data_IF_290425387235
#
_entry.id   IF_290425387235
#
_cell.length_a   1.000
_cell.length_b   1.000
_cell.length_c   1.000
_cell.angle_alpha   90.00
_cell.angle_beta   90.00
_cell.angle_gamma   90.00
#
_symmetry.space_group_name_H-M   'P 1'
#
loop_
_entity.id
_entity.type
_entity.pdbx_description
1 polymer ?
#
# COMPACT_ATOMS: atom_id res chain seq x y z
N UNK A 1 -5.25 15.93 8.43
CA UNK A 1 -4.83 14.64 8.41
C UNK A 1 -3.64 14.80 7.16
N UNK A 2 -2.31 13.85 7.01
CA UNK A 2 -1.24 13.62 6.36
C UNK A 2 -1.77 12.67 5.08
N UNK A 3 -1.41 13.51 4.03
CA UNK A 3 -1.95 13.29 2.71
C UNK A 3 -1.14 12.01 2.37
N UNK A 4 -1.17 11.37 1.19
CA UNK A 4 -0.39 10.23 1.25
C UNK A 4 -0.64 10.03 -0.92
N UNK A 5 0.38 10.34 -1.90
CA UNK A 5 -0.13 10.27 -3.29
C UNK A 5 0.82 9.18 -3.77
N UNK A 6 -0.23 8.26 -4.43
CA UNK A 6 0.44 6.86 -5.30
C UNK A 6 0.89 7.10 -6.62
N UNK A 7 2.02 6.60 -7.35
CA UNK A 7 1.74 7.35 -8.62
C UNK A 7 1.17 6.11 -9.56
N UNK A 8 0.70 6.60 -11.10
CA UNK A 8 0.03 5.81 -11.41
C UNK A 8 0.21 3.88 -11.44
N UNK A 9 1.48 3.71 -11.71
CA UNK A 9 1.51 1.88 -11.45
C UNK A 9 1.34 1.31 -10.26
N UNK A 10 1.39 2.12 -8.98
CA UNK A 10 0.37 1.64 -7.63
C UNK A 10 -0.46 1.41 -7.65
N UNK A 11 -1.31 2.51 -8.08
CA UNK A 11 -2.31 2.65 -8.74
C UNK A 11 -3.44 1.30 -8.93
N UNK A 12 -2.45 0.70 -10.40
CA UNK A 12 -2.26 -0.41 -11.29
C UNK A 12 -1.92 -0.98 -10.49
N UNK A 13 -1.04 -1.33 -9.53
CA UNK A 13 -0.91 -2.76 -8.86
C UNK A 13 -2.03 -2.45 -7.77
N UNK A 14 -2.97 -1.74 -7.04
CA UNK A 14 -3.29 -2.16 -6.27
C UNK A 14 -4.94 -2.73 -7.07
N UNK A 15 -5.28 -1.94 -8.03
CA UNK A 15 -5.97 -2.85 -9.16
C UNK A 15 -6.46 -4.29 -9.54
N UNK A 16 -5.15 -4.48 -9.67
CA UNK A 16 -4.55 -6.04 -10.21
C UNK A 16 -4.66 -6.57 -8.67
N UNK A 17 -4.38 -6.30 -7.67
CA UNK A 17 -4.47 -6.94 -5.86
C UNK A 17 -5.74 -7.25 -5.56
N UNK A 18 -6.57 -5.90 -6.06
CA UNK A 18 -8.39 -6.13 -5.43
C UNK A 18 -9.21 -6.98 -6.70
N UNK A 19 -8.24 -7.16 -7.97
CA UNK A 19 -9.19 -7.84 -8.93
C UNK A 19 -8.96 -9.47 -8.68
N UNK A 20 -7.21 -9.97 -8.28
CA UNK A 20 -6.56 -11.36 -7.45
C UNK A 20 -7.53 -11.56 -6.19
N UNK A 21 -7.53 -10.56 -5.57
CA UNK A 21 -8.56 -10.86 -4.17
C UNK A 21 -9.92 -11.31 -4.38
N UNK A 22 -10.44 -10.79 -5.19
CA UNK A 22 -12.09 -10.48 -5.36
C UNK A 22 -12.38 -12.25 -5.64
N UNK A 23 -11.06 -12.51 -6.90
CA UNK A 23 -11.36 -13.95 -7.54
C UNK A 23 -11.27 -14.67 -6.60
N UNK A 24 -10.31 -14.86 -5.84
CA UNK A 24 -9.57 -15.73 -4.76
C UNK A 24 -10.82 -15.93 -3.19
N UNK A 25 -10.74 -14.91 -2.73
CA UNK A 25 -11.39 -14.69 -1.77
C UNK A 25 -12.74 -14.05 -2.00
N UNK A 26 -13.43 -13.42 -2.33
CA UNK A 26 -14.76 -12.99 -2.75
C UNK A 26 -14.47 -11.59 -2.69
N UNK A 27 -15.63 -10.74 -2.78
CA UNK A 27 -15.63 -9.73 -2.50
C UNK A 27 -15.16 -9.16 -1.18
N UNK A 28 -16.21 -8.99 -0.36
CA UNK A 28 -15.80 -9.24 1.28
C UNK A 28 -14.51 -9.03 2.04
N UNK A 29 -13.47 -10.14 1.18
CA UNK A 29 -11.99 -10.50 1.22
C UNK A 29 -11.50 -9.86 0.66
N UNK A 30 -11.52 -9.61 -0.31
CA UNK A 30 -10.91 -8.22 -1.17
C UNK A 30 -10.55 -6.61 -0.41
N UNK A 31 -12.16 -6.08 -0.66
CA UNK A 31 -12.33 -5.02 0.68
C UNK A 31 -11.85 -4.79 1.83
N UNK A 32 -11.42 -6.07 2.59
CA UNK A 32 -11.27 -6.00 3.89
C UNK A 32 -9.42 -5.87 3.44
N UNK A 33 -8.78 -6.01 2.44
CA UNK A 33 -7.44 -6.13 2.27
C UNK A 33 -7.23 -5.01 1.52
N UNK A 34 -8.25 -4.29 0.57
CA UNK A 34 -7.74 -2.92 0.19
C UNK A 34 -8.26 -2.05 1.39
N UNK A 35 -8.92 -2.54 2.35
CA UNK A 35 -8.69 -1.44 3.54
C UNK A 35 -7.99 -1.04 4.22
N UNK A 36 -7.53 -2.67 4.53
CA UNK A 36 -5.63 -2.57 5.40
C UNK A 36 -4.79 -2.04 4.91
N UNK A 37 -4.55 -1.78 3.06
CA UNK A 37 -3.36 -1.49 2.73
C UNK A 37 -3.88 0.45 2.83
N UNK A 38 -5.07 0.62 2.18
CA UNK A 38 -5.68 1.88 2.70
C UNK A 38 -4.99 2.63 4.26
N UNK A 39 -5.08 1.75 5.41
CA UNK A 39 -5.23 2.13 6.81
C UNK A 39 -3.31 2.44 6.86
N UNK A 40 -2.71 1.26 6.20
CA UNK A 40 -1.29 1.58 6.60
C UNK A 40 -0.74 2.46 5.78
N UNK A 41 -1.47 2.93 4.21
CA UNK A 41 -0.82 4.37 3.76
C UNK A 41 -0.68 5.22 4.17
N UNK A 42 -2.13 5.94 5.19
CA UNK A 42 -2.00 6.57 6.16
C UNK A 42 -1.60 6.04 7.60
N UNK A 43 -1.36 5.38 8.09
CA UNK A 43 -0.22 5.71 9.21
C UNK A 43 0.83 6.01 8.46
N UNK A 44 1.61 5.40 7.37
CA UNK A 44 2.58 5.78 7.09
C UNK A 44 2.94 7.37 6.82
N UNK A 45 1.85 7.80 6.07
CA UNK A 45 1.62 9.44 5.96
C UNK A 45 1.88 10.53 7.11
N UNK A 46 1.14 9.67 8.31
CA UNK A 46 1.52 10.44 9.50
C UNK A 46 2.47 9.82 10.22
N UNK A 47 3.89 8.95 9.99
CA UNK A 47 4.35 8.70 10.60
C UNK A 47 5.94 7.79 9.41
N UNK A 48 6.24 8.85 8.58
CA UNK A 48 7.11 8.38 7.53
C UNK A 48 7.99 7.88 8.14
N UNK A 49 8.85 7.41 9.20
CA UNK A 49 9.86 6.95 9.55
C UNK A 49 9.29 5.60 10.46
N UNK A 50 8.27 4.84 10.44
CA UNK A 50 8.04 3.84 10.47
C UNK A 50 8.88 2.60 9.11
N UNK A 51 8.66 3.35 8.22
CA UNK A 51 9.28 2.33 7.07
C UNK A 51 11.19 2.12 7.44
N UNK A 52 11.94 0.76 6.89
CA UNK A 52 13.13 0.86 6.53
C UNK A 52 13.63 1.42 5.63
N UNK A 53 14.92 1.66 6.12
CA UNK A 53 15.52 2.36 4.33
C UNK A 53 15.80 1.34 3.45
N UNK A 54 15.38 1.18 2.65
CA UNK A 54 16.00 0.13 1.59
C UNK A 54 16.98 0.58 0.23
N UNK A 55 17.99 1.53 1.42
CA UNK A 55 18.88 2.42 0.12
C UNK A 55 19.72 1.75 -1.29
N UNK A 56 19.16 0.36 -0.60
CA UNK A 56 19.80 -0.84 -1.54
C UNK A 56 18.97 -1.05 -2.62
N UNK A 57 17.88 -0.54 -2.83
CA UNK A 57 17.19 -0.72 -3.91
C UNK A 57 17.44 0.71 -4.67
N UNK A 58 16.83 1.61 -3.82
CA UNK A 58 17.19 3.02 -4.12
C UNK A 58 17.48 4.13 -2.93
N UNK A 59 18.60 4.79 -3.34
CA UNK A 59 18.77 6.01 -1.97
C UNK A 59 17.47 6.82 -1.96
N UNK A 60 17.13 6.78 -0.98
CA UNK A 60 15.92 7.76 -0.32
C UNK A 60 14.64 6.59 -0.19
N UNK A 61 14.76 5.87 -0.53
CA UNK A 61 13.63 4.79 -0.49
C UNK A 61 13.05 4.09 1.10
N UNK A 62 12.05 4.07 1.25
CA UNK A 62 11.90 3.49 2.34
C UNK A 62 10.42 1.76 2.16
N UNK A 63 11.29 0.67 2.60
CA UNK A 63 9.87 -0.14 3.07
C UNK A 63 9.23 -0.41 4.18
N UNK A 64 7.98 -0.93 3.92
CA UNK A 64 6.99 -1.15 4.78
C UNK A 64 6.96 -2.82 4.91
N UNK A 65 7.18 -3.15 6.44
CA UNK A 65 6.92 -4.64 6.66
C UNK A 65 5.68 -5.14 7.74
#
# INVERSE_FOLDING_TARGET
MADYRLSNKADEDLTEIYTFSYQRFGEAGADAYLLSLEERFLALANQPHLGRKADHIRKGYFRYE
#
